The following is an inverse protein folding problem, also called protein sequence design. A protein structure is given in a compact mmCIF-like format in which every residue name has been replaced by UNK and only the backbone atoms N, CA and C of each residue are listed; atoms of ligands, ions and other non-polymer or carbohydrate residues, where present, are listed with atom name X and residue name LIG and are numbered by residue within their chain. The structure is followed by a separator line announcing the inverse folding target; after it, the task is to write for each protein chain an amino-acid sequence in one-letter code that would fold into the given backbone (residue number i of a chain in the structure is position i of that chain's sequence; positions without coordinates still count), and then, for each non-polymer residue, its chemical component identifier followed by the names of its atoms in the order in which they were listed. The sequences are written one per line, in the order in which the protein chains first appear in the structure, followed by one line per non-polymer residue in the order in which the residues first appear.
data_IF_861758899433
#
_entry.id   IF_861758899433
#
_cell.length_a   1.000
_cell.length_b   1.000
_cell.length_c   1.000
_cell.angle_alpha   90.00
_cell.angle_beta   90.00
_cell.angle_gamma   90.00
#
_symmetry.space_group_name_H-M   'P 1'
#
loop_
_entity.id
_entity.type
_entity.pdbx_description
1 polymer ?
#
# COMPACT_ATOMS: atom_id res chain seq x y z
N UNK A 1 8.15 11.63 8.38
CA UNK A 1 9.35 10.87 7.52
C UNK A 1 10.93 11.49 7.07
N UNK A 2 11.23 12.61 7.29
CA UNK A 2 12.87 13.11 7.64
C UNK A 2 13.66 12.60 8.58
N UNK A 3 12.70 12.17 9.82
CA UNK A 3 13.61 11.47 10.85
C UNK A 3 14.09 10.18 10.41
N UNK A 4 13.35 9.21 9.97
CA UNK A 4 13.21 7.98 9.59
C UNK A 4 14.56 7.65 8.58
N UNK A 5 14.28 8.54 7.59
CA UNK A 5 15.55 8.73 6.55
C UNK A 5 17.07 8.50 7.74
N UNK A 6 17.24 9.71 8.11
CA UNK A 6 18.27 9.63 8.96
C UNK A 6 19.04 8.90 10.16
N UNK A 7 18.10 7.84 10.80
CA UNK A 7 18.37 7.10 11.75
C UNK A 7 18.81 5.81 10.68
N UNK A 8 20.21 5.23 11.18
CA UNK A 8 20.86 4.31 11.23
C UNK A 8 20.32 3.09 11.30
N UNK A 9 20.30 2.54 9.86
CA UNK A 9 19.36 1.12 10.15
C UNK A 9 20.54 0.01 10.58
N UNK A 10 19.64 -0.55 11.64
CA UNK A 10 20.83 -1.43 12.74
C UNK A 10 21.12 -2.75 11.32
N UNK A 11 22.02 -3.57 11.60
CA UNK A 11 22.79 -4.52 10.82
C UNK A 11 21.99 -5.78 11.02
N UNK A 12 21.10 -5.99 11.82
CA UNK A 12 20.48 -7.04 11.79
C UNK A 12 18.84 -6.89 10.72
N UNK A 13 18.55 -5.95 10.76
CA UNK A 13 17.25 -4.45 9.49
C UNK A 13 18.07 -4.81 8.83
N UNK A 14 18.98 -4.82 8.09
CA UNK A 14 19.92 -4.72 6.84
C UNK A 14 20.03 -6.26 6.63
N UNK A 15 20.70 -7.20 7.13
CA UNK A 15 20.23 -8.50 6.99
C UNK A 15 18.92 -9.03 5.87
N UNK A 16 18.11 -8.61 7.56
CA UNK A 16 16.81 -9.06 7.06
C UNK A 16 15.98 -8.19 5.71
N UNK A 17 16.25 -7.34 5.98
CA UNK A 17 16.14 -6.04 4.31
C UNK A 17 16.33 -7.55 3.07
N UNK A 18 17.50 -7.35 3.18
CA UNK A 18 18.04 -8.32 1.99
C UNK A 18 17.61 -9.31 1.71
N UNK A 19 17.21 -10.58 2.96
CA UNK A 19 16.26 -11.88 2.86
C UNK A 19 15.15 -11.48 2.11
N UNK A 20 14.30 -10.69 3.03
CA UNK A 20 12.77 -10.37 2.71
C UNK A 20 12.81 -10.14 1.15
N UNK A 21 13.65 -8.96 0.36
CA UNK A 21 13.51 -8.46 -0.77
C UNK A 21 14.12 -9.02 -2.05
N UNK A 22 14.80 -10.55 -1.51
CA UNK A 22 15.33 -11.42 -2.30
C UNK A 22 14.04 -12.41 -2.03
N UNK A 23 13.42 -12.29 -1.44
CA UNK A 23 11.91 -13.85 -1.15
C UNK A 23 11.10 -13.45 -1.67
N UNK A 24 10.59 -11.86 -1.78
CA UNK A 24 9.50 -11.22 -2.70
C UNK A 24 9.86 -11.52 -4.09
N UNK A 25 11.05 -11.15 -4.48
CA UNK A 25 11.19 -10.93 -5.84
C UNK A 25 11.27 -12.41 -6.15
N UNK A 26 11.54 -13.20 -6.18
CA UNK A 26 11.54 -14.65 -6.59
C UNK A 26 10.32 -14.90 -6.21
N UNK A 27 9.18 -14.90 -5.47
CA UNK A 27 7.83 -14.98 -5.48
C UNK A 27 6.95 -14.42 -6.41
N UNK A 28 7.30 -12.98 -6.60
CA UNK A 28 6.89 -12.56 -7.46
C UNK A 28 6.65 -12.84 -9.25
N UNK A 29 8.61 -13.35 -9.78
CA UNK A 29 9.08 -13.89 -10.58
C UNK A 29 8.18 -15.14 -10.84
N UNK A 30 7.97 -16.16 -9.89
CA UNK A 30 7.39 -17.46 -9.85
C UNK A 30 5.76 -16.74 -10.21
N UNK A 31 5.14 -15.55 -9.89
CA UNK A 31 4.07 -15.56 -9.84
C UNK A 31 3.20 -15.07 -11.65
N UNK A 32 4.43 -14.10 -11.76
CA UNK A 32 4.59 -13.99 -13.17
C UNK A 32 4.74 -15.30 -14.33
N UNK A 33 5.36 -16.02 -14.10
CA UNK A 33 5.43 -16.97 -15.10
C UNK A 33 4.64 -17.87 -14.97
N UNK A 34 3.51 -17.85 -14.37
CA UNK A 34 2.78 -19.01 -14.12
C UNK A 34 1.21 -18.95 -14.95
N UNK A 35 1.12 -19.98 -15.70
CA UNK A 35 -0.05 -20.23 -17.10
C UNK A 35 -1.24 -20.09 -16.05
N UNK A 36 -2.23 -19.28 -16.70
CA UNK A 36 -3.53 -18.62 -16.24
C UNK A 36 -4.23 -19.48 -14.36
N UNK A 37 -4.61 -18.77 -13.87
CA UNK A 37 -5.37 -19.05 -12.64
C UNK A 37 -5.91 -20.42 -12.69
N UNK A 38 -6.26 -21.04 -13.90
CA UNK A 38 -7.47 -22.32 -13.49
C UNK A 38 -6.16 -23.37 -13.34
N UNK A 39 -4.84 -23.73 -13.18
CA UNK A 39 -4.30 -24.95 -13.24
C UNK A 39 -3.03 -24.64 -11.49
N UNK A 40 -3.73 -23.53 -11.62
CA UNK A 40 -2.87 -23.64 -10.03
C UNK A 40 -4.07 -24.17 -8.95
N UNK A 41 -2.71 -25.41 -7.75
CA UNK A 41 -3.20 -25.42 -6.50
C UNK A 41 -4.06 -24.42 -5.83
N UNK A 42 -4.88 -24.43 -4.91
CA UNK A 42 -5.75 -23.41 -3.89
C UNK A 42 -5.28 -22.97 -3.37
N UNK A 43 -3.54 -23.04 -3.06
CA UNK A 43 -2.45 -22.22 -2.83
C UNK A 43 -2.05 -21.15 -3.13
N UNK A 44 -1.86 -21.28 -4.48
CA UNK A 44 -1.58 -20.51 -5.33
C UNK A 44 -2.56 -19.58 -6.26
N UNK A 45 -3.62 -19.84 -6.06
CA UNK A 45 -4.98 -18.79 -6.29
C UNK A 45 -5.18 -17.62 -5.94
N UNK A 46 -4.32 -17.97 -4.14
CA UNK A 46 -4.41 -16.57 -3.50
C UNK A 46 -3.55 -15.34 -3.52
N UNK A 47 -2.86 -15.98 -4.25
CA UNK A 47 -1.31 -14.72 -5.12
C UNK A 47 -1.94 -13.68 -5.74
N UNK A 48 -2.12 -11.86 -5.35
CA UNK A 48 -1.75 -11.34 -6.63
C UNK A 48 -0.93 -10.34 -6.51
N UNK A 49 -0.71 -9.36 -7.90
CA UNK A 49 0.51 -8.88 -8.40
C UNK A 49 0.08 -7.54 -7.44
N UNK A 50 1.04 -6.49 -6.88
CA UNK A 50 0.53 -5.10 -6.94
C UNK A 50 -0.55 -4.21 -7.99
N UNK A 51 0.11 -4.62 -9.26
CA UNK A 51 -0.29 -3.95 -10.44
C UNK A 51 -1.93 -4.21 -10.49
N UNK A 52 -2.13 -5.36 -10.27
CA UNK A 52 -3.76 -5.74 -10.36
C UNK A 52 -4.92 -5.25 -9.13
N UNK A 53 -4.23 -4.67 -8.12
CA UNK A 53 -5.23 -4.30 -6.73
C UNK A 53 -5.19 -2.50 -7.17
N UNK A 54 -4.70 -2.10 -8.51
CA UNK A 54 -4.75 -0.58 -8.47
C UNK A 54 -6.21 -0.43 -9.06
N UNK A 55 -6.31 0.74 -7.94
CA UNK A 55 -7.46 1.18 -8.60
C UNK A 55 -7.19 3.12 -8.78
N UNK A 56 -8.01 3.55 -9.94
CA UNK A 56 -7.41 5.14 -10.14
C UNK A 56 -9.34 5.64 -10.38
N UNK A 57 -9.06 6.95 -9.71
CA UNK A 57 -10.01 8.12 -10.46
C UNK A 57 -9.47 9.03 -11.03
N UNK A 58 -10.84 9.93 -11.83
CA UNK A 58 -10.13 11.06 -12.37
C UNK A 58 -11.04 12.35 -12.68
N UNK A 59 -10.74 12.82 -12.01
CA UNK A 59 -11.92 14.42 -11.64
C UNK A 59 -10.82 15.79 -12.17
N UNK A 60 -11.91 17.08 -12.20
CA UNK A 60 -11.32 18.30 -12.46
C UNK A 60 -11.20 18.84 -11.12
N UNK A 61 -10.01 19.71 -10.89
CA UNK A 61 -10.25 20.27 -9.38
C UNK A 61 -11.12 21.45 -9.47
N UNK A 62 -12.17 21.38 -8.65
CA UNK A 62 -13.26 22.39 -8.50
C UNK A 62 -13.03 23.92 -7.45
N UNK A 63 -13.66 24.95 -7.83
CA UNK A 63 -13.77 26.25 -7.21
C UNK A 63 -14.00 25.94 -5.55
N UNK A 64 -14.97 24.99 -5.37
CA UNK A 64 -15.49 25.16 -3.78
C UNK A 64 -14.73 24.50 -3.00
N UNK A 65 -13.19 24.12 -3.60
CA UNK A 65 -12.52 22.85 -2.99
C UNK A 65 -11.38 23.69 -2.42
N UNK A 66 -11.38 25.14 -2.53
CA UNK A 66 -10.48 25.90 -2.37
C UNK A 66 -9.77 26.11 -0.94
N UNK A 67 -9.08 26.40 -0.36
CA UNK A 67 -8.47 27.20 1.10
C UNK A 67 -8.30 28.18 0.84
N UNK A 68 -8.13 29.28 1.99
CA UNK A 68 -8.00 30.43 2.27
C UNK A 68 -6.97 31.37 1.42
N UNK A 69 -6.50 30.49 0.76
CA UNK A 69 -5.04 30.71 -0.33
C UNK A 69 -5.59 30.60 -1.86
N UNK A 70 -6.21 29.87 -1.77
CA UNK A 70 -7.22 30.21 -3.25
C UNK A 70 -6.68 28.60 -3.91
N UNK A 71 -5.96 27.49 -3.44
CA UNK A 71 -5.30 26.67 -3.68
C UNK A 71 -6.33 25.29 -2.96
N UNK A 72 -6.17 24.23 -3.99
CA UNK A 72 -7.17 23.10 -3.73
C UNK A 72 -6.51 22.91 -1.81
N UNK A 73 -8.15 22.37 -1.37
CA UNK A 73 -7.44 22.18 0.27
C UNK A 73 -6.93 20.58 0.41
N UNK A 74 -5.67 20.87 1.32
CA UNK A 74 -5.14 19.67 1.43
C UNK A 74 -6.05 18.63 2.30
N UNK A 75 -6.98 18.43 3.19
CA UNK A 75 -8.08 18.12 2.84
C UNK A 75 -9.09 17.03 2.75
N UNK A 76 -9.45 17.79 1.80
CA UNK A 76 -10.54 17.94 0.71
C UNK A 76 -9.30 16.41 -0.40
N UNK A 77 -8.09 16.73 -0.46
CA UNK A 77 -7.32 15.70 -1.16
C UNK A 77 -7.00 14.42 -0.65
N UNK A 78 -6.64 14.39 0.76
CA UNK A 78 -6.91 13.25 2.33
C UNK A 78 -7.89 12.59 1.35
N UNK A 79 -9.31 13.36 1.98
CA UNK A 79 -10.43 12.65 2.08
C UNK A 79 -10.74 11.72 0.36
N UNK A 80 -10.20 12.28 -0.41
CA UNK A 80 -10.77 12.04 -1.73
C UNK A 80 -10.29 10.48 -1.88
N UNK A 81 -8.69 10.53 -1.39
CA UNK A 81 -7.76 9.22 -1.82
C UNK A 81 -7.80 8.15 -0.73
N UNK A 82 -8.92 8.55 0.49
CA UNK A 82 -9.36 7.74 1.29
C UNK A 82 -10.62 6.92 0.89
N UNK A 83 -11.63 7.53 0.42
CA UNK A 83 -12.97 7.08 -0.08
C UNK A 83 -12.25 6.35 -1.71
N UNK A 84 -10.95 6.64 -2.46
CA UNK A 84 -11.05 5.29 -3.37
C UNK A 84 -10.11 4.21 -2.52
N UNK A 85 -9.59 4.31 -1.53
CA UNK A 85 -8.71 3.41 -1.04
C UNK A 85 -9.78 2.47 -0.08
N UNK A 86 -10.54 3.41 0.80
CA UNK A 86 -11.74 2.34 1.14
C UNK A 86 -12.54 1.33 0.16
N UNK A 87 -13.14 1.96 -1.09
CA UNK A 87 -13.56 1.04 -1.97
C UNK A 87 -12.81 -0.28 -2.63
N UNK A 88 -11.49 0.57 -2.79
CA UNK A 88 -10.52 -0.98 -3.45
C UNK A 88 -10.33 -1.69 -1.88
N UNK A 89 -10.05 -1.66 -0.70
CA UNK A 89 -10.00 -2.87 0.00
C UNK A 89 -11.14 -3.54 0.49
N UNK A 90 -12.32 -2.62 0.56
CA UNK A 90 -13.72 -3.43 0.33
C UNK A 90 -13.82 -4.45 -0.62
N UNK A 91 -13.46 -3.83 -2.33
CA UNK A 91 -13.40 -4.40 -3.35
C UNK A 91 -12.73 -6.03 -2.88
N UNK A 92 -11.77 -5.75 -2.53
CA UNK A 92 -10.48 -6.59 -2.26
C UNK A 92 -10.99 -8.18 -1.31
N UNK A 93 -11.38 -7.27 0.07
CA UNK A 93 -11.75 -8.26 1.18
C UNK A 93 -12.92 -8.83 0.99
N UNK A 94 -14.03 -8.32 0.17
CA UNK A 94 -15.22 -8.33 0.65
C UNK A 94 -16.19 -8.47 1.51
N UNK A 95 -15.23 -7.70 2.63
CA UNK A 95 -15.94 -7.65 3.56
C UNK A 95 -15.66 -5.79 4.42
N UNK A 96 -16.66 -5.36 5.23
CA UNK A 96 -16.02 -3.81 5.26
C UNK A 96 -14.92 -3.54 6.00
N UNK A 97 -13.62 -3.10 5.26
CA UNK A 97 -12.59 -2.54 5.97
C UNK A 97 -12.97 -1.66 7.36
N UNK A 98 -12.33 -1.49 8.34
CA UNK A 98 -12.35 -0.74 9.50
C UNK A 98 -11.20 -0.19 9.83
N UNK A 99 -10.96 1.39 9.35
CA UNK A 99 -10.09 2.07 9.61
C UNK A 99 -8.77 2.42 10.87
N UNK A 100 -8.02 1.88 10.19
CA UNK A 100 -6.88 1.95 11.87
C UNK A 100 -5.89 2.89 11.51
N UNK A 101 -5.16 3.58 10.65
CA UNK A 101 -4.23 4.53 10.64
C UNK A 101 -3.85 4.93 9.22
N UNK A 102 -3.67 6.41 9.02
CA UNK A 102 -3.00 7.34 8.26
C UNK A 102 -1.67 7.90 8.10
N UNK A 103 -0.77 7.42 7.52
CA UNK A 103 0.84 7.88 7.83
C UNK A 103 1.57 7.84 6.78
N UNK A 104 2.61 8.57 6.35
CA UNK A 104 3.39 9.02 5.48
C UNK A 104 2.53 9.91 4.51
N UNK A 105 2.10 10.94 5.04
CA UNK A 105 1.90 12.32 4.47
C UNK A 105 2.35 12.90 3.99
N UNK A 106 2.61 13.11 2.43
CA UNK A 106 3.80 13.96 1.81
C UNK A 106 2.69 15.09 1.07
N UNK A 107 3.30 15.96 1.00
CA UNK A 107 2.64 17.15 0.25
C UNK A 107 3.41 18.13 -0.46
N UNK A 108 3.54 17.37 -1.98
CA UNK A 108 4.98 18.05 -2.58
C UNK A 108 4.52 19.03 -3.48
N UNK A 109 3.56 19.34 -3.78
CA UNK A 109 3.23 20.25 -5.11
C UNK A 109 1.70 20.54 -4.26
N UNK A 110 1.74 22.28 -5.08
CA UNK A 110 0.18 22.58 -4.95
C UNK A 110 -0.67 21.73 -5.97
N UNK A 111 -2.08 21.69 -5.63
CA UNK A 111 -3.00 21.73 -6.55
C UNK A 111 -3.87 22.87 -6.87
N UNK A 112 -3.82 23.30 -7.86
CA UNK A 112 -4.84 24.38 -8.48
C UNK A 112 -5.98 24.30 -8.88
N UNK A 113 -7.25 25.41 -8.87
CA UNK A 113 -8.20 25.33 -9.61
C UNK A 113 -8.20 24.73 -11.17
N UNK A 114 -8.69 23.57 -11.29
CA UNK A 114 -8.60 22.97 -13.31
C UNK A 114 -7.91 22.42 -13.51
N UNK A 115 -7.26 21.97 -12.62
CA UNK A 115 -5.92 21.00 -12.69
C UNK A 115 -6.60 19.64 -12.61
N UNK A 116 -6.58 18.92 -14.04
CA UNK A 116 -6.90 17.43 -14.02
C UNK A 116 -6.33 16.38 -13.07
N UNK A 117 -7.19 15.90 -12.08
CA UNK A 117 -6.15 15.24 -10.91
C UNK A 117 -7.11 13.62 -11.25
N UNK A 118 -6.23 12.98 -10.47
CA UNK A 118 -5.92 11.42 -11.06
C UNK A 118 -5.58 11.00 -9.34
N UNK A 119 -6.14 10.24 -8.87
CA UNK A 119 -6.56 9.55 -7.78
C UNK A 119 -6.00 8.34 -8.27
N UNK A 120 -4.51 7.08 -7.75
CA UNK A 120 -4.47 5.90 -7.58
C UNK A 120 -3.87 5.46 -6.47
N UNK A 121 -4.75 4.40 -5.96
CA UNK A 121 -4.56 3.64 -4.84
C UNK A 121 -4.48 2.02 -5.22
N UNK A 122 -3.71 1.75 -4.48
CA UNK A 122 -3.40 0.25 -4.57
C UNK A 122 -3.18 -0.22 -3.19
N UNK A 123 -3.06 -1.65 -2.99
CA UNK A 123 -2.20 -2.35 -1.81
C UNK A 123 -1.03 -2.94 -2.54
N UNK A 124 -0.39 -2.63 -1.11
CA UNK A 124 1.22 -2.69 -0.89
C UNK A 124 1.48 -4.06 -0.13
N UNK A 125 1.16 -4.27 0.72
CA UNK A 125 1.01 -5.35 1.79
C UNK A 125 -0.54 -5.48 2.63
N UNK A 126 -0.60 -7.29 2.82
CA UNK A 126 -1.41 -7.66 3.80
C UNK A 126 -0.72 -8.50 4.31
N UNK A 127 -1.24 -8.04 5.44
CA UNK A 127 -0.55 -9.00 6.73
C UNK A 127 -1.14 -9.09 7.91
N UNK A 128 -0.98 -10.20 8.63
CA UNK A 128 -1.37 -10.34 10.35
C UNK A 128 -0.97 -9.03 11.33
N UNK A 129 -2.04 -8.58 12.28
CA UNK A 129 -1.14 -7.82 13.11
C UNK A 129 -0.72 -8.52 14.12
N UNK A 130 0.61 -8.18 14.42
CA UNK A 130 1.82 -8.56 15.09
C UNK A 130 2.65 -9.68 14.07
N UNK A 131 2.43 -9.43 12.71
CA UNK A 131 3.37 -10.24 11.48
C UNK A 131 4.85 -10.53 12.35
N UNK A 132 5.25 -9.66 12.57
CA UNK A 132 6.75 -9.71 13.04
C UNK A 132 6.95 -9.61 14.32
N UNK A 133 7.97 -10.62 14.10
CA UNK A 133 9.10 -10.94 15.56
C UNK A 133 9.81 -9.72 16.08
N UNK A 134 9.62 -8.50 17.02
CA UNK A 134 11.13 -8.10 17.04
C UNK A 134 12.03 -8.08 18.07
N UNK A 135 12.18 -9.79 18.51
CA UNK A 135 13.08 -9.78 18.71
C UNK A 135 13.98 -11.05 17.87
N UNK A 136 13.69 -11.94 17.07
CA UNK A 136 13.99 -12.81 16.35
C UNK A 136 14.52 -12.07 14.98
N UNK A 137 13.62 -10.64 14.65
CA UNK A 137 13.26 -10.59 13.12
C UNK A 137 13.00 -11.48 11.97
N UNK A 138 12.15 -12.45 12.28
CA UNK A 138 11.63 -13.30 11.71
C UNK A 138 10.36 -13.04 11.60
N UNK A 139 9.41 -13.29 10.13
CA UNK A 139 8.07 -13.70 10.11
C UNK A 139 7.87 -15.08 10.64
N UNK A 140 7.01 -14.40 11.62
CA UNK A 140 6.28 -15.78 12.40
C UNK A 140 5.60 -16.36 11.25
N UNK A 141 6.06 -17.90 11.45
CA UNK A 141 5.09 -18.97 10.46
C UNK A 141 3.99 -18.52 10.95
N UNK A 142 3.15 -18.27 10.44
CA UNK A 142 1.96 -18.13 10.19
C UNK A 142 0.97 -19.27 9.78
N UNK A 143 0.78 -20.30 9.93
CA UNK A 143 -0.48 -21.45 9.41
C UNK A 143 -1.08 -20.78 8.64
N UNK A 144 -0.83 -20.41 7.67
CA UNK A 144 -2.28 -19.56 6.86
C UNK A 144 -3.10 -20.69 6.83
N UNK A 145 -3.12 -21.74 7.06
CA UNK A 145 -4.17 -23.06 6.44
C UNK A 145 -4.93 -23.33 7.92
N UNK A 146 -4.41 -23.05 8.96
CA UNK A 146 -5.27 -23.35 10.20
C UNK A 146 -6.76 -22.22 10.86
N UNK A 147 -6.48 -21.45 9.93
CA UNK A 147 -7.30 -20.08 11.00
C UNK A 147 -8.86 -20.31 10.43
N UNK A 148 -9.43 -20.60 11.57
CA UNK A 148 -11.00 -20.15 11.39
C UNK A 148 -11.31 -19.13 10.96
N UNK A 149 -12.87 -18.37 10.57
CA UNK A 149 -13.32 -17.18 10.16
C UNK A 149 -12.81 -15.35 11.28
N UNK A 150 -12.47 -15.99 11.80
CA UNK A 150 -11.68 -14.90 12.87
C UNK A 150 -10.87 -14.32 12.88
N UNK A 151 -9.77 -14.55 11.63
CA UNK A 151 -8.42 -14.28 12.27
C UNK A 151 -8.69 -12.46 11.15
N UNK A 152 -8.30 -11.70 11.87
CA UNK A 152 -8.14 -10.12 11.75
C UNK A 152 -6.69 -9.97 10.59
N UNK A 153 -6.99 -9.26 9.50
CA UNK A 153 -5.70 -8.78 8.16
C UNK A 153 -5.79 -7.68 7.91
N UNK A 154 -4.19 -7.08 8.48
CA UNK A 154 -3.87 -5.29 8.09
C UNK A 154 -3.87 -5.44 6.53
N UNK A 155 -4.71 -4.58 5.99
CA UNK A 155 -4.17 -4.06 4.39
C UNK A 155 -3.81 -2.42 4.31
N UNK A 156 -2.41 -2.76 3.73
CA UNK A 156 -1.82 -1.67 3.46
C UNK A 156 -1.86 -1.15 2.26
N UNK A 157 -2.31 0.04 1.67
CA UNK A 157 -2.54 0.91 1.17
C UNK A 157 -1.42 1.78 0.41
N UNK A 158 -0.97 2.30 -0.46
CA UNK A 158 -0.33 3.35 -1.07
C UNK A 158 -1.45 4.34 -2.04
N UNK A 159 -1.63 5.92 -1.40
CA UNK A 159 -2.51 6.35 -2.49
C UNK A 159 -1.48 7.92 -3.12
N UNK A 160 -2.01 8.27 -4.15
CA UNK A 160 -0.66 8.96 -4.56
C UNK A 160 -1.79 9.87 -5.26
N UNK A 161 -2.21 11.40 -5.37
CA UNK A 161 -2.59 12.37 -5.88
C UNK A 161 -1.56 12.22 -7.30
N UNK A 162 -2.15 12.69 -7.96
CA UNK A 162 -1.39 13.06 -9.83
C UNK A 162 -1.93 14.02 -10.04
N UNK A 163 -1.57 15.00 -10.18
CA UNK A 163 -2.00 16.62 -11.40
C UNK A 163 -1.44 15.93 -12.62
N UNK A 164 -2.31 15.62 -13.76
CA UNK A 164 -2.09 15.72 -14.91
C UNK A 164 -1.90 16.69 -16.08
N UNK A 165 -1.24 17.50 -16.68
CA UNK A 165 -1.08 18.38 -17.67
C UNK A 165 -1.13 17.61 -18.79
N UNK A 166 -2.66 17.86 -19.44
CA UNK A 166 -2.57 17.44 -20.86
C UNK A 166 -2.05 17.52 -22.04
N UNK A 167 -1.77 18.87 -21.72
CA UNK A 167 -0.38 19.37 -23.16
C UNK A 167 0.91 18.71 -22.64
N UNK A 168 1.44 18.74 -21.80
CA UNK A 168 2.30 17.90 -22.05
C UNK A 168 2.76 16.68 -21.50
N UNK A 169 1.63 15.59 -20.81
CA UNK A 169 1.59 14.40 -20.52
C UNK A 169 2.13 14.59 -19.64
N UNK A 170 3.12 14.86 -19.26
CA UNK A 170 3.73 14.67 -17.80
C UNK A 170 2.86 14.51 -16.48
N UNK A 171 2.54 13.60 -15.43
CA UNK A 171 2.02 13.63 -14.55
C UNK A 171 3.24 14.05 -13.34
N UNK A 172 2.74 14.35 -12.44
CA UNK A 172 3.12 15.13 -11.13
C UNK A 172 2.52 14.95 -9.96
N UNK A 173 3.50 14.30 -9.05
CA UNK A 173 2.68 13.35 -7.90
C UNK A 173 2.72 14.45 -7.00
N UNK A 174 1.74 15.01 -6.62
CA UNK A 174 1.38 16.46 -5.70
C UNK A 174 1.25 15.71 -4.25
N UNK A 175 0.93 14.29 -4.66
CA UNK A 175 0.68 13.87 -2.28
C UNK A 175 0.78 12.54 -2.43
N UNK A 176 1.04 11.62 -1.57
CA UNK A 176 1.20 10.28 -1.54
C UNK A 176 1.04 10.12 0.25
N UNK A 177 0.43 9.06 0.18
CA UNK A 177 0.12 8.75 2.06
C UNK A 177 0.14 7.30 1.77
N UNK A 178 0.03 6.73 2.90
CA UNK A 178 -0.26 4.96 3.55
C UNK A 178 -1.90 5.32 4.30
N UNK A 179 -2.99 4.14 3.63
CA UNK A 179 -3.68 4.08 4.58
C UNK A 179 -3.86 2.22 5.27
N UNK A 180 -3.92 2.37 6.73
CA UNK A 180 -4.00 0.81 6.99
C UNK A 180 -5.30 0.66 7.15
N UNK A 181 -6.39 -0.55 6.61
CA UNK A 181 -7.62 -0.67 7.13
C UNK A 181 -7.50 -2.26 7.43
N UNK A 182 -8.59 -2.88 8.35
CA UNK A 182 -8.22 -3.69 9.21
C UNK A 182 -9.68 -4.37 8.70
N UNK A 183 -9.29 -5.55 8.36
CA UNK A 183 -10.74 -6.73 7.71
C UNK A 183 -10.54 -7.67 8.70
N UNK A 184 -11.71 -8.45 9.12
CA UNK A 184 -11.91 -9.20 10.18
C UNK A 184 -12.39 -10.74 8.25
N UNK A 185 -12.29 -11.65 8.97
CA UNK A 185 -12.79 -13.17 8.00
C UNK A 185 -12.17 -13.27 6.94
N UNK A 186 -12.05 -14.35 6.06
CA UNK A 186 -11.92 -14.59 4.85
C UNK A 186 -9.76 -14.80 4.96
N UNK A 187 -9.97 -15.31 3.77
CA UNK A 187 -8.71 -16.18 3.04
C UNK A 187 -8.23 -14.92 1.98
N UNK A 188 -7.06 -13.84 2.73
CA UNK A 188 -7.38 -12.51 1.66
C UNK A 188 -6.06 -13.12 0.91
N UNK A 189 -6.06 -12.60 -0.61
CA UNK A 189 -5.28 -13.38 -1.55
C UNK A 189 -3.78 -12.49 -0.48
N UNK A 190 -2.37 -13.01 -0.88
CA UNK A 190 -0.98 -12.59 -0.50
C UNK A 190 -0.60 -11.35 -1.74
N UNK A 191 -0.37 -10.03 -2.08
CA UNK A 191 0.12 -9.07 -2.55
C UNK A 191 1.23 -9.19 -2.69
N UNK A 192 1.78 -9.14 -3.93
CA UNK A 192 3.40 -9.11 -4.10
C UNK A 192 3.94 -8.00 -4.98
N UNK A 193 4.84 -7.39 -4.59
CA UNK A 193 5.21 -6.44 -5.57
C UNK A 193 6.08 -7.17 -6.93
N UNK A 194 6.14 -6.45 -7.96
CA UNK A 194 6.28 -6.65 -9.05
C UNK A 194 7.92 -6.54 -9.36
N UNK A 195 8.56 -5.40 -8.84
CA UNK A 195 10.12 -5.46 -8.92
C UNK A 195 10.74 -5.16 -7.37
N UNK A 196 11.82 -5.51 -7.13
CA UNK A 196 13.06 -5.02 -6.62
C UNK A 196 12.71 -4.18 -5.98
N UNK A 197 12.41 -2.54 -6.71
CA UNK A 197 12.22 -1.51 -5.94
C UNK A 197 10.63 -1.02 -4.96
N UNK A 198 9.83 -1.56 -6.01
CA UNK A 198 8.90 -1.91 -5.09
C UNK A 198 8.48 -2.55 -3.75
N UNK A 199 9.23 -3.92 -4.11
CA UNK A 199 9.96 -4.69 -2.73
C UNK A 199 10.26 -3.58 -1.46
N UNK A 200 11.73 -2.98 -2.17
CA UNK A 200 12.31 -2.22 -1.36
C UNK A 200 11.12 -0.98 -0.40
N UNK A 201 10.41 -0.80 -1.78
CA UNK A 201 9.60 0.49 -1.02
C UNK A 201 8.54 -0.31 0.00
N UNK A 202 7.86 -1.37 0.30
CA UNK A 202 7.61 -1.85 1.09
C UNK A 202 8.42 -2.32 2.50
N UNK A 203 9.59 -2.70 2.40
CA UNK A 203 10.58 -2.93 3.05
C UNK A 203 10.19 -1.68 3.95
N UNK A 204 10.75 -0.35 3.59
CA UNK A 204 10.77 0.61 4.17
C UNK A 204 9.80 1.25 4.87
N UNK A 205 8.84 0.93 4.00
CA UNK A 205 7.40 1.83 4.51
C UNK A 205 6.65 0.93 5.26
N UNK A 206 6.31 -0.63 5.84
CA UNK A 206 5.59 -1.08 6.14
C UNK A 206 6.18 -1.61 7.36
N UNK A 207 7.77 -2.80 6.75
CA UNK A 207 7.95 -3.64 7.61
C UNK A 207 9.21 -2.84 8.13
N UNK A 208 9.99 -1.96 7.61
CA UNK A 208 11.13 -1.44 8.67
C UNK A 208 10.72 -1.17 10.06
N UNK A 209 9.50 0.03 9.77
CA UNK A 209 8.83 0.48 10.89
C UNK A 209 8.53 -0.22 12.07
N UNK A 210 7.96 -1.56 11.58
CA UNK A 210 7.58 -2.50 12.55
C UNK A 210 8.37 -3.09 13.04
N UNK A 211 9.54 -3.00 12.45
CA UNK A 211 11.01 -3.92 13.23
C UNK A 211 11.71 -3.25 14.04
N UNK A 212 11.69 -1.65 14.17
CA UNK A 212 12.03 -0.89 14.85
C UNK A 212 11.04 -0.13 16.13
N UNK A 213 9.78 -0.79 16.06
CA UNK A 213 9.40 -0.11 17.05
C UNK A 213 8.79 0.93 17.14
N UNK A 214 8.90 1.81 15.56
CA UNK A 214 7.89 3.46 15.17
C UNK A 214 6.39 3.16 15.20
N UNK A 215 5.86 2.60 15.82
CA UNK A 215 4.26 2.46 15.59
C UNK A 215 3.82 3.55 16.16
#
# INVERSE_FOLDING_TARGET
NRKMDKMPMREEVRVFRKQWVKKMREMSRVAKEMPSRAVLDEKLSKIVLTSQTVHENLFVAQPQQVNLSGRIFGGFLLRRGFELALANAYTFAGTFPLFVNMSDVDFRAPVEVGDLLRFRAHIIHVGEPGEFDKKTLELKETNVFESGNDIERDIVMQVEAIVVNPKTVRPTVTNSFLITFRVNGGLLPTVLPESTDEAFGVFEKVIRPKLCGWD
#
